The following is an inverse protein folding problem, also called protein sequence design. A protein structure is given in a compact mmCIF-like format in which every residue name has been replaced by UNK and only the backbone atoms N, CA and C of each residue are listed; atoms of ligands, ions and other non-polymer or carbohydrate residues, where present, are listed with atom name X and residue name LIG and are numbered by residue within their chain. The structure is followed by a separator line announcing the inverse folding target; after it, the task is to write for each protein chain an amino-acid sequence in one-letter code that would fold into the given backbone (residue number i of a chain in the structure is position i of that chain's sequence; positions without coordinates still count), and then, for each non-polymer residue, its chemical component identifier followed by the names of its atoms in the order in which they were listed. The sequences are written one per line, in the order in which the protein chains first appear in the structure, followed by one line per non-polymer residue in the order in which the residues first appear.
data_IF_392023366093
#
_entry.id   IF_392023366093
#
_cell.length_a   1.000
_cell.length_b   1.000
_cell.length_c   1.000
_cell.angle_alpha   90.00
_cell.angle_beta   90.00
_cell.angle_gamma   90.00
#
_symmetry.space_group_name_H-M   'P 1'
#
loop_
_entity.id
_entity.type
_entity.pdbx_description
1 polymer ?
#
# COMPACT_ATOMS: atom_id res chain seq x y z
N UNK A 1 10.39 16.33 15.38
CA UNK A 1 10.53 16.12 14.07
C UNK A 1 9.47 14.84 13.48
N UNK A 2 9.50 15.05 12.14
CA UNK A 2 8.33 13.75 11.43
C UNK A 2 9.14 12.33 11.98
N UNK A 3 8.49 11.44 11.95
CA UNK A 3 8.82 9.63 12.80
C UNK A 3 8.77 8.84 11.26
N UNK A 4 8.18 9.58 10.44
CA UNK A 4 7.60 8.76 9.01
C UNK A 4 8.08 8.56 7.52
N UNK A 5 8.89 7.36 7.43
CA UNK A 5 9.72 6.57 6.05
C UNK A 5 8.57 6.60 5.22
N UNK A 6 8.46 7.18 4.29
CA UNK A 6 7.67 7.04 3.13
C UNK A 6 8.04 5.82 1.92
N UNK A 7 7.51 4.51 1.42
CA UNK A 7 8.44 3.93 1.01
C UNK A 7 7.73 3.57 -0.61
N UNK A 8 8.37 3.94 -1.65
CA UNK A 8 7.37 4.08 -3.00
C UNK A 8 8.04 3.18 -3.92
N UNK A 9 7.59 1.57 -4.02
CA UNK A 9 7.49 0.72 -5.13
C UNK A 9 7.44 1.31 -6.45
N UNK A 10 8.57 1.42 -7.19
CA UNK A 10 8.54 2.22 -8.67
C UNK A 10 8.27 0.58 -9.75
N UNK A 11 8.18 1.06 -10.71
CA UNK A 11 8.10 0.13 -12.14
C UNK A 11 7.66 0.40 -12.81
N UNK A 12 8.21 1.29 -14.13
CA UNK A 12 7.98 2.05 -15.23
C UNK A 12 6.43 2.89 -14.71
N UNK A 13 6.63 3.43 -13.74
CA UNK A 13 5.79 4.85 -13.49
C UNK A 13 6.02 6.22 -13.86
N UNK A 14 6.73 6.61 -14.85
CA UNK A 14 7.01 8.12 -15.21
C UNK A 14 5.65 8.81 -15.39
N UNK A 15 4.48 7.70 -15.95
CA UNK A 15 3.56 9.12 -16.04
C UNK A 15 2.74 9.80 -14.89
N UNK A 16 3.08 8.85 -13.54
CA UNK A 16 2.47 9.38 -12.22
C UNK A 16 3.18 9.86 -10.95
N UNK A 17 4.56 9.26 -10.92
CA UNK A 17 5.51 9.41 -10.32
C UNK A 17 5.91 11.05 -9.90
N UNK A 18 5.77 11.78 -11.02
CA UNK A 18 6.24 13.19 -10.47
C UNK A 18 4.79 13.87 -9.87
N UNK A 19 3.49 13.66 -10.14
CA UNK A 19 2.49 14.21 -9.66
C UNK A 19 2.61 13.59 -7.92
N UNK A 20 3.10 12.55 -7.92
CA UNK A 20 3.34 12.22 -5.96
C UNK A 20 3.98 12.68 -5.57
N UNK A 21 5.34 12.97 -6.31
CA UNK A 21 6.15 13.29 -5.48
C UNK A 21 6.26 14.74 -5.44
N UNK A 22 6.11 16.00 -6.19
CA UNK A 22 5.45 17.17 -6.15
C UNK A 22 4.26 17.15 -5.01
N UNK A 23 3.37 16.21 -4.78
CA UNK A 23 2.16 16.22 -3.27
C UNK A 23 2.85 15.69 -2.20
N UNK A 24 4.00 14.70 -2.21
CA UNK A 24 4.33 14.72 -1.12
C UNK A 24 5.81 15.80 -0.30
N UNK A 25 6.18 16.71 -1.52
CA UNK A 25 6.73 17.60 -0.81
C UNK A 25 6.00 19.06 -0.85
N UNK A 26 4.98 18.99 -0.61
CA UNK A 26 4.33 19.95 0.71
C UNK A 26 2.82 19.25 1.53
N UNK A 27 3.54 18.19 2.11
CA UNK A 27 2.63 17.67 3.09
C UNK A 27 3.75 18.32 4.21
N UNK A 28 1.65 18.44 5.32
CA UNK A 28 2.27 19.03 6.39
C UNK A 28 1.62 18.11 7.54
N UNK A 29 2.45 17.58 8.63
CA UNK A 29 3.95 17.74 8.39
C UNK A 29 4.81 17.18 7.40
N UNK A 30 5.74 16.87 7.03
CA UNK A 30 6.82 17.00 6.24
C UNK A 30 7.28 15.54 6.98
N UNK A 31 7.50 14.00 5.81
CA UNK A 31 7.85 12.93 5.84
C UNK A 31 9.48 13.14 6.46
N UNK A 32 9.62 12.09 7.45
CA UNK A 32 11.12 11.86 7.67
C UNK A 32 12.39 11.93 6.52
N UNK A 33 11.58 11.23 5.49
CA UNK A 33 12.22 10.74 4.17
C UNK A 33 11.55 10.02 3.41
N UNK A 34 11.17 10.12 2.28
CA UNK A 34 10.85 9.54 0.77
C UNK A 34 11.71 8.85 0.45
N UNK A 35 11.78 6.89 0.40
CA UNK A 35 12.40 6.00 -0.51
C UNK A 35 11.91 5.71 -1.41
N UNK A 36 12.12 5.76 -2.63
CA UNK A 36 11.74 5.42 -4.17
C UNK A 36 12.85 4.68 -4.45
N UNK A 37 12.15 3.13 -4.26
CA UNK A 37 12.41 1.38 -4.58
C UNK A 37 11.90 1.26 -5.73
N UNK A 38 13.38 1.32 -7.07
CA UNK A 38 13.08 1.37 -8.64
C UNK A 38 13.38 -0.57 -8.57
N UNK A 39 12.45 -1.07 -8.87
CA UNK A 39 12.39 -2.47 -9.52
C UNK A 39 13.44 -2.57 -10.97
N UNK A 40 14.04 -1.57 -11.83
CA UNK A 40 14.55 -1.82 -13.26
C UNK A 40 13.74 -1.21 -14.43
N UNK A 41 13.26 0.23 -14.07
CA UNK A 41 12.21 0.86 -14.68
C UNK A 41 13.08 0.59 -16.32
N UNK A 42 12.24 0.71 -17.11
CA UNK A 42 12.53 1.17 -18.60
C UNK A 42 12.67 2.72 -19.03
N UNK A 43 11.47 3.07 -18.74
CA UNK A 43 11.55 4.05 -19.13
C UNK A 43 11.60 5.92 -17.75
N UNK A 44 11.34 6.66 -17.98
CA UNK A 44 11.84 8.25 -17.58
C UNK A 44 11.61 8.26 -16.05
N UNK A 45 11.02 7.02 -15.05
CA UNK A 45 10.84 6.67 -14.04
C UNK A 45 11.74 6.97 -12.82
N UNK A 46 13.15 6.67 -13.36
CA UNK A 46 14.66 6.94 -12.53
C UNK A 46 14.78 8.28 -12.62
N UNK A 47 14.97 8.86 -14.07
CA UNK A 47 15.17 10.19 -14.15
C UNK A 47 14.15 11.36 -13.58
N UNK A 48 12.86 10.79 -13.71
CA UNK A 48 12.01 11.81 -13.08
C UNK A 48 12.22 11.36 -10.70
N UNK A 49 12.81 10.55 -10.41
CA UNK A 49 12.81 10.41 -9.02
C UNK A 49 14.21 10.73 -9.27
N UNK A 50 15.07 10.86 -10.05
CA UNK A 50 16.58 11.45 -9.06
C UNK A 50 16.49 13.30 -9.07
N UNK A 51 15.54 13.77 -9.99
CA UNK A 51 15.28 15.35 -10.63
C UNK A 51 14.59 15.35 -9.33
N UNK A 52 13.97 14.63 -8.70
CA UNK A 52 13.61 15.12 -6.83
C UNK A 52 14.19 14.58 -5.85
N UNK A 53 15.82 13.98 -6.27
CA UNK A 53 16.58 13.86 -4.70
C UNK A 53 17.05 14.83 -4.25
N UNK A 54 17.10 14.43 -2.59
CA UNK A 54 17.38 15.46 -1.73
C UNK A 54 17.54 14.94 -1.02
N UNK A 55 18.10 16.07 0.21
CA UNK A 55 18.39 14.88 1.69
C UNK A 55 17.71 14.24 2.62
N UNK A 56 16.10 14.30 2.10
CA UNK A 56 15.24 14.01 2.12
C UNK A 56 14.37 12.69 0.98
N UNK A 57 14.48 12.96 -0.16
CA UNK A 57 13.85 12.32 -1.18
C UNK A 57 15.28 11.14 -1.40
N UNK A 58 15.30 9.68 -1.66
CA UNK A 58 16.77 9.45 -2.07
C UNK A 58 15.75 8.15 -2.84
N UNK A 59 16.57 7.84 -4.00
CA UNK A 59 16.04 6.77 -5.07
C UNK A 59 17.68 5.45 -4.79
N UNK A 60 16.77 4.36 -4.52
CA UNK A 60 17.66 3.13 -4.45
C UNK A 60 16.70 1.75 -5.77
N UNK A 61 17.87 1.78 -6.49
CA UNK A 61 17.79 0.48 -7.52
C UNK A 61 17.46 -0.63 -6.25
N UNK A 62 16.69 -1.71 -7.07
CA UNK A 62 16.95 -3.28 -7.17
C UNK A 62 16.76 -3.83 -7.57
N UNK A 63 17.72 -4.61 -7.18
CA UNK A 63 18.24 -5.94 -8.22
C UNK A 63 17.28 -6.95 -8.21
N UNK A 64 16.39 -6.97 -7.78
CA UNK A 64 15.48 -7.77 -8.06
C UNK A 64 13.88 -7.34 -8.01
N UNK A 65 13.15 -7.86 -9.41
CA UNK A 65 12.15 -7.19 -9.74
C UNK A 65 10.65 -7.92 -8.34
N UNK A 66 9.92 -6.77 -7.96
CA UNK A 66 8.70 -7.39 -7.36
C UNK A 66 8.17 -6.66 -6.39
N UNK A 67 7.27 -5.95 -5.89
CA UNK A 67 6.93 -5.47 -5.16
C UNK A 67 7.10 -5.48 -3.14
N UNK A 68 6.87 -6.42 -2.82
CA UNK A 68 7.56 -6.92 -2.05
C UNK A 68 8.81 -7.29 -1.59
N UNK A 69 9.90 -7.25 -2.32
CA UNK A 69 10.86 -7.07 -2.28
C UNK A 69 11.65 -5.67 -2.19
N UNK A 70 11.25 -4.59 -3.20
CA UNK A 70 10.86 -3.17 -3.52
C UNK A 70 10.69 -2.39 -1.84
N UNK A 71 9.31 -3.02 -1.48
CA UNK A 71 9.21 -2.22 -0.18
C UNK A 71 9.75 -2.63 1.02
N UNK A 72 10.42 -4.00 1.08
CA UNK A 72 11.29 -4.97 2.14
C UNK A 72 12.72 -4.47 2.40
N UNK A 73 13.08 -4.23 1.13
CA UNK A 73 14.40 -3.60 1.14
C UNK A 73 14.33 -1.79 0.88
N UNK A 74 13.18 -0.90 0.79
CA UNK A 74 12.74 0.58 1.26
C UNK A 74 12.56 0.34 3.27
N UNK A 75 11.98 -0.60 3.60
CA UNK A 75 11.84 -0.43 5.00
C UNK A 75 13.13 -1.03 5.77
N UNK A 76 14.10 -1.62 5.21
CA UNK A 76 15.26 -1.72 5.66
C UNK A 76 16.46 -0.59 5.79
N UNK A 77 16.35 0.32 4.43
CA UNK A 77 17.29 1.21 4.14
C UNK A 77 16.03 2.50 4.95
N UNK A 78 15.37 2.30 5.15
CA UNK A 78 14.05 3.51 6.42
C UNK A 78 14.90 3.75 8.22
N UNK A 79 14.90 5.00 7.94
CA UNK A 79 15.28 5.46 9.12
C UNK A 79 14.61 6.21 10.45
N UNK A 80 13.02 6.12 9.85
CA UNK A 80 11.89 6.10 10.58
C UNK A 80 11.75 5.38 11.38
N UNK A 81 10.69 5.58 12.47
CA UNK A 81 10.03 4.45 13.58
C UNK A 81 8.88 3.98 13.06
N UNK A 82 8.02 4.98 11.34
CA UNK A 82 7.31 4.57 11.12
C UNK A 82 7.39 4.14 10.05
N UNK A 83 6.83 3.16 9.15
CA UNK A 83 7.15 2.97 7.72
C UNK A 83 5.52 3.17 6.94
N UNK A 84 5.28 3.76 5.84
CA UNK A 84 4.20 4.09 4.61
C UNK A 84 4.57 3.78 3.64
N UNK A 85 3.45 2.65 3.18
CA UNK A 85 3.62 1.82 1.73
C UNK A 85 2.64 2.79 1.14
N UNK A 86 3.51 3.07 -0.23
CA UNK A 86 2.73 4.49 -1.08
C UNK A 86 3.00 3.76 -2.51
N UNK A 87 2.11 3.64 -3.41
CA UNK A 87 1.81 3.16 -4.42
C UNK A 87 2.09 4.62 -5.17
N UNK A 88 3.10 4.96 -6.15
CA UNK A 88 3.37 5.58 -7.11
C UNK A 88 2.25 6.49 -8.27
N UNK A 89 1.36 5.74 -8.09
CA UNK A 89 -0.06 6.21 -8.65
C UNK A 89 -1.36 7.15 -7.47
N UNK A 90 -0.65 7.16 -6.62
CA UNK A 90 -1.87 7.06 -5.48
C UNK A 90 -1.59 8.46 -5.08
N UNK A 91 -2.69 9.11 -4.66
CA UNK A 91 -2.73 10.68 -4.52
C UNK A 91 -3.20 10.56 -2.47
N UNK A 92 -2.62 11.58 -2.03
CA UNK A 92 -2.74 11.12 -0.46
C UNK A 92 -2.97 12.52 0.41
N UNK A 93 -3.97 13.01 1.45
CA UNK A 93 -4.08 14.15 1.90
C UNK A 93 -2.77 15.01 2.55
N UNK A 94 -2.88 15.70 2.24
CA UNK A 94 -2.21 16.77 2.80
C UNK A 94 -1.39 16.43 4.34
N UNK A 95 -2.61 16.35 5.10
CA UNK A 95 -2.51 15.80 6.91
C UNK A 95 -1.57 14.47 6.94
N UNK A 96 -0.94 13.67 5.81
CA UNK A 96 -1.23 12.13 5.88
C UNK A 96 -0.24 11.80 6.77
N UNK A 97 0.79 12.46 7.25
CA UNK A 97 1.65 12.34 8.31
C UNK A 97 1.42 11.96 9.87
N UNK A 98 0.46 13.15 9.84
CA UNK A 98 0.14 13.96 10.82
C UNK A 98 -1.20 12.44 11.39
N UNK A 99 -1.76 11.88 10.61
CA UNK A 99 -2.96 11.24 10.45
C UNK A 99 -2.19 9.70 10.99
N UNK A 100 -1.04 9.49 10.31
CA UNK A 100 -0.25 7.88 10.76
C UNK A 100 0.33 8.07 12.19
N UNK A 101 0.76 9.45 12.46
CA UNK A 101 1.50 9.46 13.72
C UNK A 101 0.09 9.15 15.09
N UNK A 102 -0.32 10.32 15.00
CA UNK A 102 -2.01 10.32 15.65
C UNK A 102 -2.48 8.81 15.61
N UNK A 103 -2.27 8.01 14.55
CA UNK A 103 -3.00 6.56 14.51
C UNK A 103 -2.55 5.53 15.58
N UNK A 104 -0.83 5.71 14.99
CA UNK A 104 0.38 5.00 15.65
C UNK A 104 0.89 5.57 17.50
N UNK A 105 -0.07 6.75 17.81
CA UNK A 105 0.20 7.01 19.45
C UNK A 105 -0.33 6.05 20.02
N UNK A 106 -1.73 5.42 19.77
CA UNK A 106 -2.18 4.35 20.84
C UNK A 106 -1.58 3.38 20.27
N UNK A 107 -0.72 2.50 20.96
CA UNK A 107 0.02 1.39 21.19
C UNK A 107 -0.97 0.39 21.51
N UNK A 108 -1.84 -0.12 20.98
CA UNK A 108 -2.50 -0.70 21.31
C UNK A 108 -3.16 -1.57 19.36
N UNK A 109 -2.81 -0.28 18.66
CA UNK A 109 -2.72 -0.35 17.44
C UNK A 109 -1.37 -0.28 16.19
N UNK A 110 -0.84 -1.51 15.65
CA UNK A 110 -0.01 -2.01 15.03
C UNK A 110 0.39 -1.41 13.66
N UNK A 111 -0.63 -1.30 13.15
CA UNK A 111 -0.75 -0.97 11.74
C UNK A 111 -2.50 -0.18 11.30
N UNK A 112 -2.24 0.37 9.99
CA UNK A 112 -3.67 1.07 9.55
C UNK A 112 -3.25 1.03 7.89
N UNK A 113 -4.09 1.66 7.51
CA UNK A 113 -4.25 2.38 5.92
C UNK A 113 -5.51 3.27 5.99
N UNK A 114 -5.81 3.64 4.89
CA UNK A 114 -6.55 4.77 4.40
C UNK A 114 -7.77 4.21 3.70
N UNK A 115 -9.09 4.69 3.55
CA UNK A 115 -10.12 4.51 2.32
C UNK A 115 -9.36 4.85 1.23
N UNK A 116 -9.52 4.27 0.37
CA UNK A 116 -9.11 4.31 -1.11
C UNK A 116 -10.31 4.72 -1.92
N UNK A 117 -10.16 5.89 -2.59
CA UNK A 117 -11.24 6.00 -3.98
C UNK A 117 -10.44 5.97 -5.47
N UNK A 118 -11.04 4.79 -5.45
CA UNK A 118 -10.18 4.61 -6.78
C UNK A 118 -10.84 5.82 -7.82
N UNK A 119 -10.27 6.35 -8.57
CA UNK A 119 -10.36 7.61 -9.59
C UNK A 119 -9.56 7.47 -10.72
N UNK A 120 -10.26 7.58 -12.24
CA UNK A 120 -9.73 7.53 -12.99
C UNK A 120 -9.85 9.07 -13.28
N UNK A 121 -9.43 9.90 -14.48
CA UNK A 121 -9.48 11.22 -15.57
C UNK A 121 -10.79 11.92 -15.25
N UNK A 122 -11.52 11.06 -15.71
CA UNK A 122 -13.12 11.93 -15.60
C UNK A 122 -14.11 11.21 -15.02
N UNK A 123 -13.67 9.94 -13.42
CA UNK A 123 -14.64 9.13 -13.52
C UNK A 123 -13.99 8.30 -11.86
N UNK A 124 -15.22 8.77 -11.04
CA UNK A 124 -15.08 8.13 -9.62
C UNK A 124 -15.36 6.76 -9.75
N UNK A 125 -15.10 5.42 -9.47
CA UNK A 125 -15.38 4.21 -9.47
C UNK A 125 -15.78 4.03 -7.74
N UNK A 126 -17.36 4.33 -7.85
CA UNK A 126 -17.89 4.53 -6.59
C UNK A 126 -17.63 3.39 -5.86
N UNK A 127 -18.44 2.00 -6.96
CA UNK A 127 -19.03 0.58 -6.31
C UNK A 127 -17.86 -0.33 -6.28
N UNK A 128 -16.59 0.20 -6.82
CA UNK A 128 -15.38 -0.57 -6.57
C UNK A 128 -14.83 -0.16 -5.12
N UNK A 129 -15.12 1.40 -4.95
CA UNK A 129 -14.52 2.12 -4.04
C UNK A 129 -15.10 1.17 -2.45
N UNK A 130 -16.66 1.18 -3.13
CA UNK A 130 -17.11 0.80 -1.49
C UNK A 130 -17.28 -0.27 -1.51
N UNK A 131 -17.06 -1.56 -2.33
CA UNK A 131 -16.50 -2.73 -2.10
C UNK A 131 -15.49 -3.13 -1.51
N UNK A 132 -14.16 -2.16 -2.05
CA UNK A 132 -12.90 -2.09 -1.43
C UNK A 132 -13.20 -1.95 0.13
N UNK A 133 -13.70 -0.81 0.66
CA UNK A 133 -13.95 -0.21 1.91
C UNK A 133 -14.95 -1.76 2.37
N UNK A 134 -15.81 -1.89 2.15
CA UNK A 134 -16.34 -3.30 2.75
C UNK A 134 -15.64 -4.23 2.94
N UNK A 135 -15.37 -4.90 2.15
CA UNK A 135 -13.82 -5.64 1.96
C UNK A 135 -13.11 -5.78 3.13
N UNK A 136 -12.41 -4.45 3.45
CA UNK A 136 -11.55 -4.38 5.11
C UNK A 136 -12.24 -5.47 5.99
N UNK A 137 -13.83 -5.59 5.91
CA UNK A 137 -14.47 -5.40 7.35
C UNK A 137 -14.76 -7.24 7.28
N UNK A 138 -16.03 -7.03 6.14
CA UNK A 138 -15.96 -8.45 5.71
C UNK A 138 -15.39 -10.06 5.18
N UNK A 139 -14.57 -9.68 4.80
CA UNK A 139 -13.50 -10.25 4.63
C UNK A 139 -12.67 -11.24 5.77
N UNK A 140 -12.09 -10.80 6.85
CA UNK A 140 -11.67 -10.71 7.89
C UNK A 140 -12.84 -11.88 8.30
N UNK A 141 -14.22 -11.11 9.07
CA UNK A 141 -15.41 -11.67 9.95
C UNK A 141 -15.79 -12.96 9.20
N UNK A 142 -15.76 -12.89 7.41
CA UNK A 142 -16.40 -13.84 7.45
C UNK A 142 -15.05 -15.66 7.43
N UNK A 143 -14.21 -15.09 6.87
CA UNK A 143 -12.63 -16.22 6.81
C UNK A 143 -11.43 -16.29 7.76
N UNK A 144 -11.96 -15.22 8.65
CA UNK A 144 -10.72 -15.40 10.38
C UNK A 144 -11.46 -14.33 11.06
N UNK A 145 -12.79 -15.21 11.85
CA UNK A 145 -13.63 -14.10 12.95
C UNK A 145 -12.90 -13.89 14.06
N UNK A 146 -12.05 -14.93 14.39
CA UNK A 146 -11.20 -14.78 15.79
C UNK A 146 -10.22 -14.24 15.28
N UNK A 147 -9.97 -13.51 14.67
CA UNK A 147 -8.81 -12.15 13.68
C UNK A 147 -9.36 -10.62 14.13
N UNK A 148 -10.83 -11.61 13.14
CA UNK A 148 -11.45 -10.16 13.18
C UNK A 148 -11.99 -9.02 14.57
N UNK A 149 -11.87 -9.94 15.60
CA UNK A 149 -12.34 -9.51 16.84
C UNK A 149 -11.24 -8.68 17.95
N UNK A 150 -10.42 -9.90 17.37
CA UNK A 150 -8.32 -9.45 18.12
C UNK A 150 -8.55 -7.94 17.24
N UNK A 151 -9.02 -7.32 16.18
CA UNK A 151 -8.95 -6.17 15.19
C UNK A 151 -7.63 -6.38 13.64
N UNK A 152 -8.08 -7.72 13.58
CA UNK A 152 -7.65 -7.53 12.05
C UNK A 152 -8.78 -6.67 10.70
N UNK A 153 -8.45 -5.92 10.11
CA UNK A 153 -8.74 -5.58 9.27
C UNK A 153 -7.52 -5.89 7.91
N UNK A 154 -8.25 -6.32 7.11
CA UNK A 154 -7.49 -6.52 5.78
C UNK A 154 -7.23 -5.15 4.56
N UNK A 155 -6.22 -4.83 4.69
CA UNK A 155 -5.61 -3.78 3.98
C UNK A 155 -4.70 -4.19 2.52
N UNK A 156 -4.80 -2.93 1.72
CA UNK A 156 -4.50 -3.75 0.39
C UNK A 156 -3.51 -2.44 -0.21
N UNK A 157 -2.81 -2.93 -1.14
CA UNK A 157 -2.02 -1.77 -1.51
C UNK A 157 -2.64 -0.16 -1.62
N UNK A 158 -3.87 -0.32 -2.43
CA UNK A 158 -4.02 1.22 -2.67
C UNK A 158 -5.01 1.71 -1.87
N UNK A 159 -4.81 1.08 -0.40
CA UNK A 159 -5.12 1.98 0.84
C UNK A 159 -4.02 2.23 1.59
N UNK A 160 -2.46 2.85 1.18
CA UNK A 160 -1.53 3.21 1.90
C UNK A 160 -1.37 2.83 3.35
N UNK A 161 -0.84 1.65 3.30
CA UNK A 161 -0.66 0.71 4.66
C UNK A 161 0.55 1.49 5.34
N UNK A 162 0.26 1.57 6.70
CA UNK A 162 1.26 1.96 7.32
C UNK A 162 1.23 1.28 8.77
N UNK A 163 2.42 1.14 9.24
CA UNK A 163 3.07 0.38 10.66
C UNK A 163 4.05 0.55 11.34
N UNK A 164 4.31 0.72 12.68
CA UNK A 164 5.40 0.50 13.52
C UNK A 164 6.69 -0.05 12.70
N UNK A 165 7.90 0.35 12.24
CA UNK A 165 9.37 -0.40 12.15
C UNK A 165 9.59 -1.70 12.25
N UNK A 166 9.59 -1.20 13.65
CA UNK A 166 9.49 -2.30 14.75
C UNK A 166 8.68 -3.29 14.65
N UNK A 167 7.52 -3.08 14.53
CA UNK A 167 6.24 -3.94 14.50
C UNK A 167 6.64 -5.18 13.31
N UNK A 168 6.81 -4.30 11.97
CA UNK A 168 6.99 -4.70 10.38
C UNK A 168 8.73 -5.76 10.91
N UNK A 169 9.13 -5.48 11.24
CA UNK A 169 10.97 -5.95 11.36
C UNK A 169 10.65 -7.88 11.82
N UNK A 170 9.96 -7.63 13.02
CA UNK A 170 9.79 -8.63 14.37
C UNK A 170 8.38 -9.44 13.46
N UNK A 171 8.02 -8.90 12.70
CA UNK A 171 6.53 -9.60 11.75
C UNK A 171 7.33 -10.55 10.25
N UNK A 172 8.42 -10.29 10.37
CA UNK A 172 9.50 -10.99 8.96
C UNK A 172 8.82 -9.77 7.68
N UNK A 173 8.16 -8.67 7.68
CA UNK A 173 7.89 -7.96 6.43
C UNK A 173 6.84 -8.78 5.54
N UNK A 174 7.28 -8.28 4.26
CA UNK A 174 6.17 -8.75 3.32
C UNK A 174 7.75 -10.06 2.90
N UNK A 175 5.86 -10.80 2.35
CA UNK A 175 7.02 -12.26 1.64
C UNK A 175 6.91 -11.82 0.32
N UNK A 176 8.35 -12.32 0.11
CA UNK A 176 8.90 -12.29 -1.24
C UNK A 176 8.33 -13.22 -2.09
N UNK A 177 7.47 -14.25 -1.62
CA UNK A 177 6.79 -15.64 -2.56
C UNK A 177 5.27 -15.13 -3.05
N UNK A 178 5.08 -14.11 -1.81
CA UNK A 178 3.33 -13.81 -2.16
C UNK A 178 3.68 -12.85 -3.78
N UNK A 179 3.30 -13.03 -4.88
CA UNK A 179 2.85 -12.26 -5.68
C UNK A 179 1.61 -10.93 -5.83
N UNK A 180 0.69 -11.58 -5.08
CA UNK A 180 0.10 -10.56 -4.91
C UNK A 180 -0.88 -10.77 -3.71
N UNK A 181 -1.55 -9.91 -2.72
CA UNK A 181 -1.86 -10.04 -1.46
C UNK A 181 -1.18 -9.69 -0.58
N UNK A 182 -0.03 -9.23 -0.91
CA UNK A 182 1.34 -8.88 0.04
C UNK A 182 0.88 -8.22 1.40
N UNK A 183 0.14 -7.25 1.11
CA UNK A 183 -0.43 -6.65 2.17
C UNK A 183 -1.84 -7.18 3.11
N UNK A 184 -2.54 -8.00 2.31
CA UNK A 184 -3.19 -8.92 3.45
C UNK A 184 -2.75 -9.57 4.09
N UNK A 185 -1.45 -10.72 3.48
CA UNK A 185 -0.22 -11.04 4.80
C UNK A 185 -0.13 -10.71 5.71
N UNK A 186 1.00 -9.45 5.26
CA UNK A 186 1.22 -8.70 6.14
C UNK A 186 0.24 -8.34 7.51
N UNK A 187 -1.32 -7.80 7.62
CA UNK A 187 -2.09 -7.52 7.96
C UNK A 187 -2.06 -8.89 9.01
N UNK A 188 -2.41 -10.25 8.66
CA UNK A 188 -2.58 -11.40 9.20
C UNK A 188 -0.95 -11.50 10.48
N UNK A 189 -0.29 -11.12 9.86
CA UNK A 189 1.24 -10.70 10.83
C UNK A 189 1.22 -10.10 12.06
N UNK A 190 0.95 -8.70 11.13
CA UNK A 190 0.60 -7.78 12.51
C UNK A 190 -0.52 -7.46 13.57
N UNK A 191 -1.19 -8.63 13.14
CA UNK A 191 -2.56 -8.33 14.06
C UNK A 191 -1.98 -9.36 15.16
N UNK A 192 -1.29 -9.83 15.16
CA UNK A 192 -0.63 -10.51 16.38
C UNK A 192 -0.07 -9.52 17.44
N UNK A 193 0.43 -8.21 16.66
CA UNK A 193 1.41 -7.34 17.69
C UNK A 193 0.30 -6.40 18.02
N UNK A 194 -0.65 -6.00 17.30
CA UNK A 194 -2.19 -5.05 17.60
C UNK A 194 -3.20 -5.22 16.71
N UNK A 195 -3.89 -4.19 17.24
CA UNK A 195 -5.00 -3.82 15.95
C UNK A 195 -4.88 -3.32 14.50
N UNK A 196 -5.41 -3.67 13.57
CA UNK A 196 -5.24 -3.08 12.45
C UNK A 196 -6.23 -2.17 12.35
N UNK A 197 -6.28 -0.75 11.80
CA UNK A 197 -7.14 0.33 11.88
C UNK A 197 -6.95 1.19 10.27
N UNK A 198 -8.36 0.99 9.53
CA UNK A 198 -8.83 1.99 8.64
C UNK A 198 -8.87 3.13 9.14
N UNK A 199 -8.23 3.83 8.85
CA UNK A 199 -8.71 5.47 9.21
C UNK A 199 -9.73 6.16 8.65
N UNK A 200 -10.61 7.53 9.26
CA UNK A 200 -11.39 8.10 8.37
C UNK A 200 -10.84 9.13 7.62
N UNK A 201 -9.72 8.59 6.67
CA UNK A 201 -9.57 10.04 5.65
C UNK A 201 -9.22 8.95 4.24
N UNK A 202 -9.42 9.72 3.29
CA UNK A 202 -9.27 9.45 1.93
C UNK A 202 -8.09 9.13 1.00
N UNK A 203 -7.77 8.20 0.28
CA UNK A 203 -6.82 8.38 -0.77
C UNK A 203 -7.27 7.95 -1.71
N UNK A 204 -6.42 8.72 -2.74
CA UNK A 204 -7.31 8.69 -4.16
C UNK A 204 -5.94 7.81 -5.04
N UNK A 205 -6.94 6.29 -5.30
CA UNK A 205 -5.72 5.87 -6.29
C UNK A 205 -6.19 5.32 -7.76
N UNK A 206 -5.13 5.18 -8.58
CA UNK A 206 -5.57 4.97 -10.01
C UNK A 206 -6.59 3.65 -10.69
N UNK A 207 -7.49 4.15 -11.65
CA UNK A 207 -8.82 3.20 -11.82
C UNK A 207 -8.00 2.56 -12.84
N UNK A 208 -6.70 2.59 -13.35
CA UNK A 208 -6.47 1.81 -14.63
C UNK A 208 -6.55 0.73 -15.13
N UNK A 209 -6.90 -0.49 -14.36
CA UNK A 209 -7.38 -1.78 -13.92
C UNK A 209 -8.77 -2.12 -14.13
N UNK A 210 -8.92 -0.96 -13.24
CA UNK A 210 -11.01 -0.90 -13.55
C UNK A 210 -11.10 -0.52 -15.05
N UNK A 211 -10.71 0.65 -15.34
CA UNK A 211 -10.87 1.20 -16.41
C UNK A 211 -10.31 0.13 -17.71
N UNK A 212 -9.14 -0.40 -17.71
CA UNK A 212 -8.94 -1.80 -18.62
C UNK A 212 -9.80 -2.57 -18.85
N UNK A 213 -10.71 -3.33 -17.74
CA UNK A 213 -11.50 -4.54 -17.61
C UNK A 213 -12.97 -4.26 -17.33
N UNK A 214 -13.07 -2.74 -17.07
CA UNK A 214 -14.68 -2.43 -16.82
C UNK A 214 -14.74 -3.01 -15.62
N UNK A 215 -15.94 -1.85 -14.79
CA UNK A 215 -16.03 -2.18 -13.23
C UNK A 215 -16.92 -3.81 -13.32
N UNK A 216 -17.77 -4.26 -13.85
CA UNK A 216 -18.13 -5.55 -13.44
C UNK A 216 -16.85 -6.67 -13.50
N UNK A 217 -16.42 -6.87 -14.72
CA UNK A 217 -15.54 -8.04 -14.42
C UNK A 217 -14.28 -7.81 -13.84
N UNK A 218 -13.65 -6.55 -13.37
CA UNK A 218 -13.05 -6.20 -12.49
C UNK A 218 -13.22 -6.62 -10.82
N UNK A 219 -14.97 -6.02 -10.48
CA UNK A 219 -15.49 -6.72 -9.57
C UNK A 219 -15.97 -7.97 -9.20
N UNK A 220 -15.81 -8.77 -10.47
CA UNK A 220 -15.99 -10.12 -10.45
C UNK A 220 -14.57 -10.81 -10.07
N UNK A 221 -13.68 -10.86 -10.45
CA UNK A 221 -12.12 -10.92 -10.33
C UNK A 221 -12.00 -10.65 -9.12
N UNK A 222 -11.92 -9.93 -8.07
CA UNK A 222 -11.82 -9.17 -6.84
C UNK A 222 -12.29 -9.98 -5.92
N UNK A 223 -13.47 -10.43 -6.60
CA UNK A 223 -14.83 -10.56 -5.14
C UNK A 223 -13.88 -12.35 -5.69
N UNK A 224 -13.78 -13.07 -7.20
CA UNK A 224 -13.48 -14.40 -6.94
C UNK A 224 -11.64 -14.43 -6.15
N UNK A 225 -10.69 -13.95 -6.73
CA UNK A 225 -9.64 -14.18 -5.52
C UNK A 225 -9.67 -13.77 -4.36
N UNK A 226 -10.48 -12.67 -3.79
CA UNK A 226 -10.64 -12.90 -2.20
C UNK A 226 -11.67 -14.28 -1.69
N UNK A 227 -12.06 -14.52 -2.10
CA UNK A 227 -13.17 -15.94 -1.68
C UNK A 227 -11.67 -16.83 -1.93
N UNK A 228 -11.52 -17.33 -2.67
CA UNK A 228 -10.24 -18.36 -3.16
C UNK A 228 -9.12 -18.39 -2.20
N UNK A 229 -8.08 -16.69 -1.68
CA UNK A 229 -7.76 -16.67 -0.65
C UNK A 229 -8.08 -16.57 0.67
N UNK A 230 -9.32 -16.08 0.64
CA UNK A 230 -9.90 -16.78 2.23
C UNK A 230 -10.10 -18.23 2.30
N UNK A 231 -10.15 -19.08 1.33
CA UNK A 231 -10.29 -20.27 1.82
C UNK A 231 -8.69 -20.96 1.82
N UNK A 232 -7.93 -20.66 1.40
CA UNK A 232 -6.23 -20.60 1.63
C UNK A 232 -5.47 -21.15 0.60
N UNK A 233 -6.17 -20.48 -0.46
CA UNK A 233 -5.57 -20.68 -1.94
C UNK A 233 -4.37 -19.70 -1.98
N UNK A 234 -3.06 -20.06 -2.53
CA UNK A 234 -1.87 -19.70 -2.79
C UNK A 234 -2.07 -18.42 -3.59
N UNK A 235 -1.25 -17.05 -3.29
CA UNK A 235 -1.48 -15.91 -4.26
C UNK A 235 -0.69 -16.27 -5.56
N UNK A 236 0.57 -17.30 -5.52
CA UNK A 236 1.32 -17.68 -6.71
C UNK A 236 0.05 -18.39 -7.40
N UNK A 237 -0.93 -19.06 -7.23
CA UNK A 237 -2.28 -19.49 -8.13
C UNK A 237 -3.19 -18.55 -8.53
N UNK A 238 -3.59 -17.52 -7.61
CA UNK A 238 -4.15 -16.37 -7.46
C UNK A 238 -3.54 -15.96 -8.82
N UNK A 239 -2.45 -15.20 -8.85
CA UNK A 239 -1.64 -14.35 -9.93
C UNK A 239 -2.26 -14.69 -11.10
N UNK A 240 -2.34 -16.30 -11.56
CA UNK A 240 -2.87 -16.63 -13.09
C UNK A 240 -4.31 -15.27 -13.46
N UNK A 241 -4.70 -15.16 -12.70
CA UNK A 241 -6.05 -14.20 -12.48
C UNK A 241 -5.78 -12.78 -12.97
N UNK A 242 -4.91 -12.04 -12.38
CA UNK A 242 -4.46 -11.21 -11.90
C UNK A 242 -3.35 -10.52 -13.22
N UNK A 243 -3.83 -9.79 -13.82
CA UNK A 243 -2.78 -8.78 -15.12
C UNK A 243 -2.11 -7.96 -14.20
N UNK A 244 -0.90 -7.76 -14.15
CA UNK A 244 -0.13 -6.01 -13.87
C UNK A 244 -0.57 -5.46 -15.08
N UNK A 245 -0.66 -4.50 -15.13
CA UNK A 245 -1.73 -2.93 -15.95
C UNK A 245 -0.85 -1.79 -15.33
N UNK A 246 -0.13 -1.35 -15.84
CA UNK A 246 1.04 -0.14 -15.87
C UNK A 246 1.14 0.51 -16.98
#
# INVERSE_FOLDING_TARGET
MSRVSIIIPTLNEAKCLERTLRQLSVLEPTAKEVLIVDGGSEDETVAIAHRFSSSTIRVISSDTRGRSVQMNQGAAAATGDILCFLHADTSVPDDLVAVIEQTLADKTVAGGGFISLMTGEQTTRWGVSLHNYLKTYYAPLIFRPHLFFKGLRLLFGDQVMFCRHADFLESGGFDPAIPILEEADLCLKLVQRGKIRQVNRVVQSSDRRVAKWGSLKATAIYLYIGFLWGLGVSGTYLKKFYEDIR
#
